data_IF_506261224604
#
_entry.id   IF_506261224604
#
_cell.length_a   1.000
_cell.length_b   1.000
_cell.length_c   1.000
_cell.angle_alpha   90.00
_cell.angle_beta   90.00
_cell.angle_gamma   90.00
#
_symmetry.space_group_name_H-M   'P 1'
#
loop_
_entity.id
_entity.type
_entity.pdbx_description
1 polymer ?
#
# COMPACT_ATOMS: atom_id res chain seq x y z
N UNK A 1 7.47 -8.48 -23.49
CA UNK A 1 8.46 -7.05 -23.05
C UNK A 1 9.32 -7.72 -22.10
N UNK A 2 10.48 -7.10 -22.07
CA UNK A 2 11.32 -7.79 -21.13
C UNK A 2 11.15 -6.51 -19.79
N UNK A 3 11.82 -7.38 -18.49
CA UNK A 3 11.63 -7.17 -17.12
C UNK A 3 12.09 -5.02 -16.86
N UNK A 4 13.10 -4.90 -17.88
CA UNK A 4 13.44 -3.99 -18.04
C UNK A 4 12.18 -2.52 -18.06
N UNK A 5 11.90 -2.97 -19.73
CA UNK A 5 11.08 -2.45 -20.49
C UNK A 5 9.50 -2.50 -19.45
N UNK A 6 9.12 -3.25 -18.76
CA UNK A 6 7.54 -3.50 -17.75
C UNK A 6 8.28 -2.89 -17.17
N UNK A 7 9.12 -2.66 -15.90
CA UNK A 7 9.17 -1.99 -15.33
C UNK A 7 9.19 -0.60 -15.62
N UNK A 8 9.85 -0.08 -16.53
CA UNK A 8 9.67 1.29 -16.87
C UNK A 8 8.40 1.91 -17.31
N UNK A 9 7.36 1.15 -18.07
CA UNK A 9 6.20 0.77 -18.02
C UNK A 9 5.04 1.50 -17.52
N UNK A 10 5.64 1.07 -15.89
CA UNK A 10 4.34 0.82 -14.83
C UNK A 10 5.07 1.41 -13.66
N UNK A 11 5.93 2.57 -14.18
CA UNK A 11 6.70 3.28 -13.10
C UNK A 11 7.34 2.79 -11.97
N UNK A 12 7.59 1.35 -12.33
CA UNK A 12 8.32 0.64 -11.07
C UNK A 12 9.97 0.38 -11.31
N UNK A 13 10.89 -0.45 -10.62
CA UNK A 13 11.99 -0.82 -10.58
C UNK A 13 11.96 -2.30 -11.32
N UNK A 14 13.04 -3.07 -11.75
CA UNK A 14 12.85 -4.35 -11.95
C UNK A 14 12.99 -5.04 -10.52
N UNK A 15 13.84 -4.58 -10.07
CA UNK A 15 13.85 -5.38 -8.59
C UNK A 15 12.52 -5.38 -8.05
N UNK A 16 11.18 -4.33 -7.57
CA UNK A 16 10.34 -4.57 -7.76
C UNK A 16 9.19 -5.46 -8.37
N UNK A 17 9.79 -5.66 -9.56
CA UNK A 17 8.74 -6.79 -10.42
C UNK A 17 9.46 -8.19 -10.06
N UNK A 18 10.30 -8.71 -9.34
CA UNK A 18 10.96 -9.54 -9.04
C UNK A 18 10.18 -9.89 -8.19
N UNK A 19 10.01 -9.22 -6.93
CA UNK A 19 10.07 -9.07 -5.69
C UNK A 19 8.09 -9.03 -5.74
N UNK A 20 7.65 -8.32 -6.83
CA UNK A 20 6.07 -9.02 -6.86
C UNK A 20 5.92 -10.51 -7.17
N UNK A 21 6.67 -11.03 -8.25
CA UNK A 21 6.49 -11.99 -8.38
C UNK A 21 6.78 -13.34 -7.18
N UNK A 22 8.47 -13.12 -6.29
CA UNK A 22 8.44 -13.47 -5.69
C UNK A 22 7.50 -14.06 -4.64
N UNK A 23 6.39 -12.56 -3.67
CA UNK A 23 5.57 -12.81 -3.19
C UNK A 23 4.30 -13.33 -3.70
N UNK A 24 4.32 -14.42 -5.41
CA UNK A 24 3.13 -14.46 -5.92
C UNK A 24 1.98 -13.44 -6.19
N UNK A 25 1.87 -12.33 -6.33
CA UNK A 25 1.27 -11.24 -6.82
C UNK A 25 0.91 -11.15 -8.47
N UNK A 26 1.99 -11.72 -9.11
CA UNK A 26 2.11 -11.95 -10.54
C UNK A 26 1.97 -13.37 -10.32
N UNK A 27 1.40 -13.90 -11.68
CA UNK A 27 1.33 -15.68 -12.41
C UNK A 27 3.20 -15.28 -12.65
N UNK A 28 3.74 -16.33 -12.76
CA UNK A 28 4.78 -16.81 -13.38
C UNK A 28 5.39 -15.86 -14.95
N UNK A 29 5.31 -15.15 -15.18
CA UNK A 29 5.90 -14.45 -16.49
C UNK A 29 5.98 -15.83 -17.67
N UNK A 30 5.49 -15.92 -18.70
CA UNK A 30 5.73 -16.82 -20.32
C UNK A 30 7.56 -16.33 -20.07
N UNK A 31 8.28 -17.44 -20.30
CA UNK A 31 9.56 -17.89 -20.47
C UNK A 31 9.84 -17.60 -22.51
N UNK A 32 10.56 -16.63 -22.98
CA UNK A 32 11.18 -16.68 -24.06
C UNK A 32 11.95 -18.03 -24.35
N UNK A 33 12.31 -18.49 -25.89
CA UNK A 33 13.01 -19.92 -26.15
C UNK A 33 13.96 -19.67 -25.64
N UNK A 34 14.52 -18.27 -25.49
CA UNK A 34 16.02 -18.07 -24.33
C UNK A 34 16.06 -17.72 -23.20
N UNK A 35 14.73 -18.26 -22.61
CA UNK A 35 14.98 -18.29 -21.32
C UNK A 35 14.68 -16.95 -20.48
N UNK A 36 14.63 -16.13 -21.14
CA UNK A 36 13.97 -14.52 -20.58
C UNK A 36 12.27 -14.17 -19.79
N UNK A 37 11.95 -13.63 -19.29
CA UNK A 37 11.28 -13.09 -18.72
C UNK A 37 10.20 -12.28 -19.96
N UNK A 38 9.08 -12.81 -19.98
CA UNK A 38 8.48 -11.70 -21.22
C UNK A 38 6.99 -11.48 -20.47
N UNK A 39 6.70 -10.71 -20.39
CA UNK A 39 5.34 -9.77 -19.59
C UNK A 39 4.66 -9.11 -21.13
N UNK A 40 3.47 -9.53 -21.15
CA UNK A 40 2.56 -8.92 -21.88
C UNK A 40 1.44 -8.06 -21.68
N UNK A 41 0.28 -7.60 -22.25
CA UNK A 41 -0.67 -6.42 -22.19
C UNK A 41 -1.02 -7.04 -20.39
N UNK A 42 -1.80 -8.37 -20.44
CA UNK A 42 -2.39 -8.28 -19.13
C UNK A 42 -1.34 -8.62 -17.98
N UNK A 43 -0.04 -8.57 -17.69
CA UNK A 43 0.72 -8.68 -16.99
C UNK A 43 1.22 -7.59 -16.63
N UNK A 44 1.01 -5.94 -17.38
CA UNK A 44 1.40 -4.87 -17.71
C UNK A 44 -0.01 -4.33 -16.60
N UNK A 45 -1.20 -5.06 -16.82
CA UNK A 45 -2.74 -4.43 -16.16
C UNK A 45 -2.16 -4.18 -14.67
N UNK A 46 -2.37 -5.66 -14.41
CA UNK A 46 -1.90 -6.13 -12.97
C UNK A 46 -0.79 -5.47 -12.97
N UNK A 47 -0.07 -5.11 -12.79
CA UNK A 47 1.16 -4.21 -12.73
C UNK A 47 0.50 -3.15 -11.43
N UNK A 48 0.22 -2.38 -12.75
CA UNK A 48 -0.80 -1.11 -12.74
C UNK A 48 -1.46 -0.74 -11.75
N UNK A 49 -2.35 -1.83 -11.60
CA UNK A 49 -3.12 -2.31 -10.22
C UNK A 49 -2.12 -2.05 -9.17
N UNK A 50 -1.66 -2.94 -8.97
CA UNK A 50 -0.52 -3.45 -7.85
C UNK A 50 0.54 -1.95 -7.76
N UNK A 51 0.16 -1.06 -8.51
CA UNK A 51 0.91 -0.04 -8.24
C UNK A 51 -0.07 0.77 -7.39
N UNK A 52 -1.25 1.39 -8.05
CA UNK A 52 -2.21 2.13 -7.52
C UNK A 52 -2.67 1.38 -6.13
N UNK A 53 -2.94 0.43 -5.57
CA UNK A 53 -3.22 0.12 -4.28
C UNK A 53 -2.26 0.43 -3.52
N UNK A 54 -0.73 0.02 -3.68
CA UNK A 54 0.59 0.39 -3.13
C UNK A 54 0.55 1.91 -2.58
N UNK A 55 0.18 2.77 -3.54
CA UNK A 55 -0.08 4.11 -3.26
C UNK A 55 -1.58 4.37 -2.78
N UNK A 56 -2.16 3.56 -2.33
CA UNK A 56 -3.15 4.12 -1.64
C UNK A 56 -3.32 3.21 -0.34
N UNK A 57 -1.69 3.15 -0.08
CA UNK A 57 -1.17 2.56 1.40
C UNK A 57 -1.13 1.46 2.09
N UNK A 58 -1.98 0.27 1.18
CA UNK A 58 -1.88 -1.00 1.09
C UNK A 58 -0.75 -1.40 1.05
N UNK A 59 -0.32 -2.40 1.52
CA UNK A 59 0.89 -3.30 1.82
C UNK A 59 1.23 -4.13 0.78
N UNK A 60 2.23 -4.76 0.52
CA UNK A 60 2.61 -6.69 -0.38
C UNK A 60 1.82 -7.70 0.55
N UNK A 61 1.54 -7.66 1.46
CA UNK A 61 1.13 -8.54 2.44
C UNK A 61 -0.55 -8.36 2.16
N UNK A 62 -0.90 -7.04 2.17
CA UNK A 62 -2.39 -7.13 2.24
C UNK A 62 -2.82 -7.42 0.85
N UNK A 63 -2.41 -7.26 -0.59
CA UNK A 63 -2.21 -7.45 -1.79
C UNK A 63 -1.81 -9.10 -2.32
N UNK A 64 -1.43 -9.67 -1.45
CA UNK A 64 -1.25 -10.87 -1.06
C UNK A 64 -2.50 -11.75 -0.89
N UNK A 65 -3.30 -10.98 -0.24
CA UNK A 65 -4.60 -11.71 0.71
C UNK A 65 -5.41 -11.80 -0.77
N UNK A 66 -5.36 -10.88 -1.81
CA UNK A 66 -6.60 -10.60 -2.56
C UNK A 66 -5.97 -10.68 -4.35
N UNK A 67 -4.57 -11.40 -4.12
CA UNK A 67 -3.74 -11.59 -5.34
C UNK A 67 -4.33 -12.65 -6.55
N UNK A 68 -5.25 -13.33 -5.92
CA UNK A 68 -6.23 -14.44 -7.09
C UNK A 68 -7.53 -13.06 -7.67
N UNK A 69 -7.40 -11.87 -7.25
CA UNK A 69 -8.94 -10.89 -7.74
C UNK A 69 -7.63 -9.84 -8.54
N UNK A 70 -6.34 -9.93 -8.69
CA UNK A 70 -5.90 -8.70 -8.96
C UNK A 70 -5.63 -8.46 -10.59
N UNK A 71 -6.10 -9.53 -10.99
CA UNK A 71 -6.33 -9.69 -12.74
C UNK A 71 -7.67 -9.18 -13.01
N UNK A 72 -8.86 -9.87 -12.08
CA UNK A 72 -10.04 -9.06 -12.29
C UNK A 72 -10.27 -7.11 -12.19
N UNK A 73 -9.62 -7.24 -11.24
CA UNK A 73 -9.33 -5.45 -11.29
C UNK A 73 -8.46 -4.90 -11.98
N UNK A 74 -7.71 -5.36 -12.96
CA UNK A 74 -7.54 -5.30 -14.25
C UNK A 74 -7.63 -5.52 -15.43
N UNK A 75 -8.83 -5.78 -15.29
CA UNK A 75 -9.83 -6.66 -16.45
C UNK A 75 -10.83 -5.06 -16.49
N UNK A 76 -11.39 -4.49 -15.77
CA UNK A 76 -12.24 -3.62 -15.30
C UNK A 76 -11.16 -2.40 -14.83
N UNK A 77 -11.53 -1.75 -15.53
CA UNK A 77 -10.68 -0.17 -15.10
C UNK A 77 -11.55 0.43 -14.60
N UNK A 78 -12.82 0.43 -14.66
CA UNK A 78 -13.79 1.42 -14.00
C UNK A 78 -13.62 0.50 -12.25
N UNK A 79 -13.09 1.56 -11.48
CA UNK A 79 -12.93 1.43 -10.15
C UNK A 79 -14.31 2.39 -9.65
N UNK A 80 -14.81 1.49 -8.80
CA UNK A 80 -16.22 1.37 -7.83
C UNK A 80 -16.22 2.94 -7.75
N UNK A 81 -17.59 3.08 -8.90
CA UNK A 81 -18.43 4.16 -8.93
C UNK A 81 -19.64 3.12 -8.74
N UNK A 82 -20.28 3.36 -7.50
CA UNK A 82 -20.92 2.74 -6.85
C UNK A 82 -22.15 1.97 -7.93
N UNK A 83 -21.91 0.93 -8.27
CA UNK A 83 -23.20 0.37 -8.58
C UNK A 83 -23.86 -0.19 -7.43
N UNK A 84 -25.09 0.47 -7.14
CA UNK A 84 -26.14 -0.05 -6.42
C UNK A 84 -26.74 -1.43 -7.47
N UNK A 85 -25.63 -2.10 -7.79
CA UNK A 85 -26.32 -3.51 -8.22
C UNK A 85 -26.63 -4.85 -6.66
N UNK A 86 -28.30 -4.54 -6.25
CA UNK A 86 -28.54 -5.60 -5.45
C UNK A 86 -28.24 -6.47 -6.50
N UNK A 87 -27.72 -8.02 -5.69
CA UNK A 87 -27.95 -9.68 -5.91
C UNK A 87 -26.62 -9.91 -6.68
N UNK A 88 -25.35 -10.42 -6.03
CA UNK A 88 -24.79 -11.20 -6.17
C UNK A 88 -24.28 -11.82 -5.45
N UNK A 89 -23.54 -12.81 -5.28
CA UNK A 89 -23.60 -13.94 -3.55
C UNK A 89 -22.34 -13.53 -3.43
N UNK A 90 -22.45 -13.57 -2.03
CA UNK A 90 -21.14 -13.65 -1.03
C UNK A 90 -19.68 -13.20 -0.77
N UNK A 91 -19.37 -13.85 -2.49
CA UNK A 91 -17.97 -13.73 -2.38
C UNK A 91 -16.63 -12.65 -2.77
N UNK A 92 -17.20 -11.76 -2.69
CA UNK A 92 -16.99 -9.92 -2.59
C UNK A 92 -16.17 -9.36 -1.50
N UNK A 93 -16.12 -10.06 -0.07
CA UNK A 93 -15.64 -9.30 1.15
C UNK A 93 -14.29 -9.60 1.60
N UNK A 94 -13.23 -10.62 1.22
CA UNK A 94 -12.26 -10.49 1.10
C UNK A 94 -11.29 -9.18 0.93
N UNK A 95 -11.61 -8.39 -0.40
CA UNK A 95 -11.19 -7.02 -0.62
C UNK A 95 -11.29 -6.15 0.28
N UNK A 96 -12.82 -5.88 1.09
CA UNK A 96 -13.30 -5.05 1.95
C UNK A 96 -12.54 -5.12 3.48
N UNK A 97 -12.30 -6.73 3.81
CA UNK A 97 -12.26 -6.99 4.80
C UNK A 97 -10.21 -6.69 5.18
N UNK A 98 -9.17 -6.54 4.06
CA UNK A 98 -8.15 -6.01 3.57
C UNK A 98 -8.47 -4.81 3.42
N UNK A 99 -8.79 -3.81 3.20
CA UNK A 99 -8.84 -2.44 3.14
C UNK A 99 -9.59 -1.73 4.45
N UNK A 100 -10.62 -2.61 4.91
CA UNK A 100 -10.98 -2.55 6.98
C UNK A 100 -9.65 -2.78 7.67
N UNK A 101 -9.14 -3.92 7.74
CA UNK A 101 -8.02 -4.26 8.11
C UNK A 101 -6.73 -2.96 8.13
N UNK A 102 -6.46 -2.67 7.20
CA UNK A 102 -5.38 -1.76 6.85
C UNK A 102 -5.50 -0.67 7.38
N UNK A 103 -7.15 -0.17 7.40
CA UNK A 103 -7.76 1.31 8.19
C UNK A 103 -7.89 1.41 9.63
N UNK A 104 -7.78 0.08 10.14
CA UNK A 104 -7.90 -0.08 11.71
C UNK A 104 -6.38 -0.09 11.81
N UNK A 105 -5.48 -0.62 11.45
CA UNK A 105 -3.77 -0.74 11.52
C UNK A 105 -3.32 0.84 11.53
N UNK A 106 -3.84 1.75 10.57
CA UNK A 106 -3.37 3.00 10.13
C UNK A 106 -3.96 3.76 11.56
N UNK A 107 -5.02 3.81 12.07
CA UNK A 107 -5.75 4.33 12.97
C UNK A 107 -5.22 4.28 14.07
N UNK A 108 -4.35 2.88 14.22
CA UNK A 108 -4.16 2.71 15.54
C UNK A 108 -2.49 3.36 15.95
N UNK A 109 -2.01 3.52 14.32
CA UNK A 109 -0.92 4.56 14.32
C UNK A 109 -0.93 5.77 14.57
N UNK A 110 -2.06 6.36 14.30
CA UNK A 110 -2.26 7.57 13.91
C UNK A 110 -2.03 8.25 15.42
N UNK A 111 -3.18 7.37 16.43
CA UNK A 111 -3.07 7.66 17.55
C UNK A 111 -2.06 7.34 18.44
N UNK A 112 -0.91 6.10 17.97
CA UNK A 112 0.44 5.98 18.68
C UNK A 112 1.09 6.97 18.73
N UNK A 113 1.15 7.75 17.35
CA UNK A 113 2.14 8.97 17.11
C UNK A 113 1.33 10.11 17.10
N UNK A 114 0.26 10.19 17.14
CA UNK A 114 -0.39 11.27 18.16
C UNK A 114 -0.03 11.31 19.86
N UNK A 115 0.29 10.39 20.44
CA UNK A 115 0.69 10.25 21.97
C UNK A 115 1.88 10.87 22.09
N UNK A 116 2.70 9.80 21.02
CA UNK A 116 4.07 10.15 21.06
C UNK A 116 4.42 12.03 20.46
N UNK A 117 3.74 12.75 19.71
CA UNK A 117 3.73 13.65 19.64
C UNK A 117 3.47 14.95 20.69
N UNK A 118 2.50 14.34 21.06
CA UNK A 118 2.04 15.39 22.64
C UNK A 118 2.88 14.92 23.84
N UNK A 119 3.52 13.70 24.31
CA UNK A 119 4.76 13.89 25.30
C UNK A 119 6.13 14.58 24.66
N UNK A 120 6.41 14.52 23.55
CA UNK A 120 7.09 15.09 23.49
C UNK A 120 7.23 16.78 23.31
N UNK A 121 6.05 17.64 22.64
CA UNK A 121 5.48 18.80 23.42
C UNK A 121 5.66 19.00 25.03
N UNK A 122 4.48 18.34 25.89
CA UNK A 122 4.95 18.53 26.81
C UNK A 122 6.16 18.42 27.65
N UNK A 123 6.81 17.41 27.15
CA UNK A 123 8.81 17.58 27.71
C UNK A 123 9.11 18.92 27.24
N UNK A 124 9.28 19.86 26.70
CA UNK A 124 9.93 20.53 26.09
C UNK A 124 8.96 21.69 26.91
N UNK A 125 7.81 21.78 27.02
CA UNK A 125 7.20 22.93 27.59
C UNK A 125 7.47 23.18 29.56
N UNK A 126 7.80 21.49 29.85
CA UNK A 126 8.15 21.63 31.13
C UNK A 126 9.25 22.02 31.61
N UNK A 127 10.75 21.94 30.24
CA UNK A 127 11.94 22.64 30.23
C UNK A 127 11.78 24.07 30.34
N UNK A 128 10.78 24.35 29.00
CA UNK A 128 11.02 26.05 29.54
C UNK A 128 10.40 26.42 30.61
N UNK A 129 9.35 25.83 31.22
CA UNK A 129 8.72 26.49 32.63
C UNK A 129 9.82 26.00 33.71
N UNK A 130 10.68 25.23 34.10
CA UNK A 130 11.91 25.23 34.56
C UNK A 130 13.16 26.20 34.72
N UNK A 131 13.16 26.43 33.62
CA UNK A 131 13.76 27.33 33.25
C UNK A 131 13.57 28.98 33.64
N UNK A 132 12.45 29.10 34.37
CA UNK A 132 11.83 30.76 34.95
C UNK A 132 12.06 30.25 36.57
N UNK A 133 12.99 30.01 37.09
CA UNK A 133 13.03 30.37 38.53
C UNK A 133 13.58 32.12 38.79
N UNK A 134 12.42 32.62 39.34
CA UNK A 134 12.59 34.30 39.03
C UNK A 134 13.26 34.51 39.94
N UNK A 135 14.45 35.49 39.46
CA UNK A 135 15.12 36.72 39.73
C UNK A 135 14.14 37.37 40.47
N UNK A 136 13.96 37.26 41.76
CA UNK A 136 13.49 38.18 42.60
C UNK A 136 15.04 39.25 42.62
N UNK A 137 14.93 40.91 42.78
CA UNK A 137 15.94 41.34 43.49
C UNK A 137 15.40 41.12 45.14
N UNK A 138 16.36 41.25 45.89
CA UNK A 138 16.09 41.61 47.09
C UNK A 138 16.02 43.04 47.42
N UNK A 139 15.27 43.61 48.36
CA UNK A 139 15.42 45.16 48.58
C UNK A 139 14.96 44.75 50.54
#
# INVERSE_FOLDING_TARGET
MRIGDAAAAVGATPRALRFYEQRGLLAAPRRTRSGQRDYGPGELAVLRVIRRLLALGLTVEDLRGIADRLPLLAADPRPCRGSAAADAPEEGVVGAAVVERRIAALDADIERLTRLRDALKAGLADRRGAARPACSPAD
#
